data_IF_801384762232
#
_entry.id   IF_801384762232
#
_cell.length_a   1.000
_cell.length_b   1.000
_cell.length_c   1.000
_cell.angle_alpha   90.00
_cell.angle_beta   90.00
_cell.angle_gamma   90.00
#
_symmetry.space_group_name_H-M   'P 1'
#
loop_
_entity.id
_entity.type
_entity.pdbx_description
1 polymer ?
2 non-polymer ?
3 non-polymer ?
4 non-polymer ?
5 water ?
#
# COMPACT_ATOMS: atom_id res chain seq x y z
N UNK A 4 6.71 -11.73 18.58
CA UNK A 4 6.03 -10.50 18.16
C UNK A 4 6.26 -9.38 19.15
N UNK A 5 6.75 -8.25 18.65
CA UNK A 5 6.96 -7.05 19.46
C UNK A 5 5.96 -5.98 19.07
N UNK A 6 5.40 -5.31 20.07
CA UNK A 6 4.55 -4.15 19.84
C UNK A 6 5.44 -2.91 19.87
N UNK A 7 5.54 -2.23 18.74
CA UNK A 7 6.38 -1.04 18.64
C UNK A 7 5.63 0.23 19.00
N UNK A 8 4.33 0.27 18.78
CA UNK A 8 3.54 1.45 19.09
C UNK A 8 2.09 1.05 19.26
N UNK A 9 1.38 1.79 20.11
CA UNK A 9 -0.05 1.67 20.29
C UNK A 9 -0.68 3.05 20.10
N UNK A 10 -2.00 3.10 20.23
CA UNK A 10 -2.75 4.36 20.15
C UNK A 10 -2.48 5.08 18.83
N UNK A 11 -2.33 4.31 17.75
CA UNK A 11 -2.24 4.87 16.41
C UNK A 11 -3.66 4.93 15.82
N UNK A 12 -3.94 6.02 15.11
CA UNK A 12 -5.28 6.28 14.59
C UNK A 12 -5.39 5.65 13.21
N UNK A 13 -5.61 4.33 13.21
CA UNK A 13 -5.67 3.49 12.02
C UNK A 13 -4.34 3.55 11.28
N UNK A 14 -3.30 2.91 11.80
CA UNK A 14 -2.00 2.95 11.12
C UNK A 14 -2.04 2.21 9.79
N UNK A 15 -1.19 2.66 8.87
CA UNK A 15 -1.11 2.08 7.54
C UNK A 15 0.19 2.55 6.91
N UNK A 16 0.46 2.05 5.71
CA UNK A 16 1.61 2.47 4.92
C UNK A 16 2.94 2.48 5.65
N UNK A 17 3.28 1.39 6.33
CA UNK A 17 4.57 1.34 7.03
C UNK A 17 5.73 1.34 6.04
N UNK A 18 6.70 2.21 6.29
CA UNK A 18 7.95 2.26 5.56
C UNK A 18 9.07 2.12 6.58
N UNK A 19 9.85 1.04 6.47
CA UNK A 19 10.86 0.71 7.46
C UNK A 19 12.18 1.31 7.01
N UNK A 20 12.57 2.39 7.68
CA UNK A 20 13.77 3.13 7.28
C UNK A 20 15.03 2.35 7.65
N UNK A 21 16.14 2.61 6.94
CA UNK A 21 17.41 1.97 7.33
C UNK A 21 17.83 2.25 8.76
N UNK A 22 17.44 3.38 9.35
CA UNK A 22 17.89 3.68 10.72
C UNK A 22 17.10 2.90 11.77
N UNK A 23 16.20 2.01 11.35
CA UNK A 23 15.38 1.23 12.26
C UNK A 23 14.05 1.86 12.59
N UNK A 24 13.89 3.14 12.33
CA UNK A 24 12.61 3.80 12.54
C UNK A 24 11.62 3.37 11.46
N UNK A 25 10.35 3.60 11.75
CA UNK A 25 9.27 3.30 10.81
C UNK A 25 8.49 4.58 10.61
N UNK A 26 8.35 5.00 9.37
CA UNK A 26 7.47 6.10 9.00
C UNK A 26 6.20 5.47 8.44
N UNK A 27 5.06 5.82 9.01
CA UNK A 27 3.78 5.28 8.59
C UNK A 27 2.74 6.37 8.62
N UNK A 28 1.58 6.09 8.04
CA UNK A 28 0.46 7.01 8.03
C UNK A 28 -0.52 6.60 9.12
N UNK A 29 -1.26 7.57 9.62
CA UNK A 29 -2.42 7.34 10.50
C UNK A 29 -3.61 7.94 9.76
N UNK A 30 -4.43 7.10 9.15
CA UNK A 30 -5.47 7.60 8.25
C UNK A 30 -6.45 8.48 9.01
N UNK A 31 -6.89 8.04 10.19
CA UNK A 31 -7.88 8.80 10.94
C UNK A 31 -7.27 10.07 11.51
N UNK A 32 -6.04 9.99 12.02
CA UNK A 32 -5.37 11.18 12.53
C UNK A 32 -4.92 12.12 11.42
N UNK A 33 -4.96 11.67 10.17
CA UNK A 33 -4.56 12.47 9.02
C UNK A 33 -3.15 13.03 9.20
N UNK A 34 -2.20 12.12 9.43
CA UNK A 34 -0.84 12.57 9.65
C UNK A 34 0.15 11.48 9.24
N UNK A 35 1.36 11.92 8.93
CA UNK A 35 2.50 11.05 8.70
C UNK A 35 3.30 10.99 10.00
N UNK A 36 3.46 9.80 10.55
CA UNK A 36 4.05 9.61 11.85
C UNK A 36 5.34 8.82 11.73
N UNK A 37 6.29 9.11 12.60
CA UNK A 37 7.56 8.40 12.64
C UNK A 37 7.69 7.72 13.99
N UNK A 38 7.82 6.40 13.98
CA UNK A 38 7.97 5.61 15.18
C UNK A 38 9.45 5.30 15.32
N UNK A 39 10.09 5.94 16.31
CA UNK A 39 11.50 5.75 16.54
C UNK A 39 11.77 4.35 17.07
N UNK A 40 12.99 3.86 16.94
CA UNK A 40 13.30 2.52 17.47
C UNK A 40 13.05 2.38 18.96
N UNK A 41 13.15 3.45 19.74
CA UNK A 41 12.84 3.37 21.16
C UNK A 41 11.34 3.33 21.42
N UNK A 42 10.52 3.79 20.47
CA UNK A 42 9.07 3.80 20.60
C UNK A 42 8.47 5.18 20.64
N UNK A 43 9.29 6.23 20.72
CA UNK A 43 8.77 7.60 20.70
C UNK A 43 8.03 7.87 19.40
N UNK A 44 6.85 8.45 19.49
CA UNK A 44 6.05 8.82 18.32
C UNK A 44 6.26 10.29 18.01
N UNK A 45 6.66 10.58 16.79
CA UNK A 45 6.86 11.95 16.32
C UNK A 45 6.01 12.16 15.07
N UNK A 46 5.36 13.32 14.99
CA UNK A 46 4.54 13.65 13.83
C UNK A 46 5.43 14.34 12.81
N UNK A 47 5.67 13.66 11.68
CA UNK A 47 6.44 14.27 10.60
C UNK A 47 5.67 15.42 9.98
N UNK A 48 4.39 15.20 9.68
CA UNK A 48 3.55 16.22 9.07
C UNK A 48 2.09 15.84 9.20
N UNK A 49 1.24 16.85 9.29
CA UNK A 49 -0.19 16.67 9.11
C UNK A 49 -0.49 16.54 7.62
N UNK A 50 -1.29 15.55 7.25
CA UNK A 50 -1.66 15.35 5.86
C UNK A 50 -3.18 15.27 5.80
N UNK A 51 -3.87 16.40 5.63
CA UNK A 51 -5.34 16.36 5.66
C UNK A 51 -5.91 15.41 4.63
N UNK A 52 -7.07 14.85 4.94
CA UNK A 52 -7.73 13.92 4.06
C UNK A 52 -7.67 12.49 4.59
N UNK A 53 -6.95 11.64 3.88
CA UNK A 53 -6.80 10.26 4.26
C UNK A 53 -5.50 9.66 3.78
N UNK A 54 -4.39 10.05 4.38
CA UNK A 54 -3.10 9.44 4.03
C UNK A 54 -3.15 7.93 4.25
N UNK A 55 -2.96 7.18 3.18
CA UNK A 55 -3.34 5.77 3.12
C UNK A 55 -2.16 4.84 2.87
N UNK A 56 -1.15 5.28 2.14
CA UNK A 56 0.01 4.45 1.86
C UNK A 56 1.21 5.34 1.60
N UNK A 57 2.38 4.78 1.83
CA UNK A 57 3.61 5.57 1.75
C UNK A 57 4.73 4.75 1.14
N UNK A 58 5.63 5.46 0.45
CA UNK A 58 6.80 4.84 -0.15
C UNK A 58 7.88 5.90 -0.31
N UNK A 59 9.12 5.52 0.00
CA UNK A 59 10.24 6.42 -0.15
C UNK A 59 10.61 6.53 -1.63
N UNK A 60 10.78 7.76 -2.11
CA UNK A 60 11.12 8.00 -3.48
C UNK A 60 12.58 8.36 -3.66
N UNK A 61 12.96 8.64 -4.91
CA UNK A 61 14.39 8.86 -5.20
C UNK A 61 14.98 10.07 -4.50
N UNK A 62 14.16 11.05 -4.14
CA UNK A 62 14.63 12.31 -3.56
C UNK A 62 14.75 12.24 -2.04
N UNK A 63 14.68 11.05 -1.46
CA UNK A 63 14.61 10.93 -0.01
C UNK A 63 13.33 11.44 0.58
N UNK A 64 12.36 11.82 -0.26
CA UNK A 64 11.06 12.29 0.20
C UNK A 64 10.06 11.15 0.21
N UNK A 65 9.04 11.31 1.03
CA UNK A 65 8.04 10.27 1.23
C UNK A 65 6.83 10.54 0.34
N UNK A 66 6.56 9.62 -0.57
CA UNK A 66 5.40 9.71 -1.45
C UNK A 66 4.19 9.06 -0.80
N UNK A 67 3.04 9.71 -0.93
CA UNK A 67 1.85 9.37 -0.17
C UNK A 67 0.68 9.21 -1.13
N UNK A 68 -0.06 8.12 -0.96
CA UNK A 68 -1.40 7.98 -1.52
C UNK A 68 -2.39 8.57 -0.51
N UNK A 69 -3.11 9.60 -0.93
CA UNK A 69 -4.12 10.24 -0.09
C UNK A 69 -5.50 9.87 -0.63
N UNK A 70 -6.27 9.13 0.14
CA UNK A 70 -7.57 8.70 -0.33
C UNK A 70 -8.66 9.77 -0.20
N UNK A 71 -8.31 10.96 0.30
CA UNK A 71 -9.26 12.05 0.40
C UNK A 71 -10.09 12.06 1.66
N UNK A 72 -10.09 10.98 2.43
CA UNK A 72 -10.86 10.92 3.66
C UNK A 72 -11.73 9.68 3.80
N UNK A 73 -11.79 9.14 5.01
CA UNK A 73 -12.73 8.09 5.39
C UNK A 73 -13.70 8.64 6.43
N UNK A 74 -14.78 7.89 6.64
CA UNK A 74 -15.76 8.20 7.68
C UNK A 74 -15.71 7.19 8.81
N UNK A 84 -12.98 2.08 9.27
CA UNK A 84 -13.30 3.16 8.33
C UNK A 84 -14.58 2.87 7.56
N UNK A 85 -15.18 3.92 7.00
CA UNK A 85 -16.40 3.76 6.23
C UNK A 85 -16.50 4.77 5.11
N UNK A 86 -17.67 4.86 4.48
CA UNK A 86 -17.86 5.84 3.43
C UNK A 86 -17.85 7.24 4.03
N UNK A 87 -17.00 8.15 3.55
CA UNK A 87 -17.01 9.51 4.10
C UNK A 87 -18.28 10.26 3.69
N UNK A 88 -18.66 11.21 4.54
CA UNK A 88 -19.69 12.16 4.15
C UNK A 88 -19.14 13.09 3.07
N UNK A 89 -20.01 13.70 2.27
CA UNK A 89 -19.52 14.56 1.18
C UNK A 89 -18.51 15.61 1.61
N UNK A 90 -18.66 16.17 2.82
CA UNK A 90 -17.84 17.30 3.23
C UNK A 90 -16.55 16.90 3.92
N UNK A 91 -16.39 15.63 4.31
CA UNK A 91 -15.11 15.17 4.84
C UNK A 91 -14.23 14.53 3.78
N UNK A 92 -14.75 14.30 2.58
CA UNK A 92 -13.96 13.86 1.45
C UNK A 92 -13.45 15.09 0.69
N UNK A 93 -12.13 15.19 0.55
CA UNK A 93 -11.49 16.36 -0.04
C UNK A 93 -10.80 16.03 -1.36
N UNK A 94 -11.08 14.86 -1.93
CA UNK A 94 -10.44 14.47 -3.17
C UNK A 94 -9.17 13.67 -2.97
N UNK A 95 -8.97 12.65 -3.80
CA UNK A 95 -7.76 11.87 -3.71
C UNK A 95 -6.58 12.55 -4.36
N UNK A 96 -5.39 12.10 -4.02
CA UNK A 96 -4.20 12.74 -4.59
C UNK A 96 -2.97 11.90 -4.32
N UNK A 97 -1.91 12.21 -5.06
CA UNK A 97 -0.58 11.73 -4.80
C UNK A 97 0.21 12.91 -4.26
N UNK A 98 0.82 12.74 -3.10
CA UNK A 98 1.51 13.82 -2.41
C UNK A 98 2.92 13.39 -2.06
N UNK A 99 3.73 14.37 -1.68
CA UNK A 99 5.11 14.18 -1.29
C UNK A 99 5.36 14.95 0.00
N UNK A 100 5.98 14.29 0.97
CA UNK A 100 6.31 14.91 2.25
C UNK A 100 7.83 14.91 2.42
N UNK A 101 8.39 16.07 2.73
CA UNK A 101 9.82 16.19 3.03
C UNK A 101 10.05 15.78 4.48
N UNK A 102 10.86 14.76 4.69
CA UNK A 102 11.13 14.28 6.03
C UNK A 102 12.03 15.21 6.84
N UNK A 103 12.68 16.17 6.19
CA UNK A 103 13.47 17.16 6.92
C UNK A 103 12.60 18.35 7.35
N UNK A 104 11.90 18.95 6.40
CA UNK A 104 11.14 20.16 6.68
C UNK A 104 9.70 19.90 7.07
N UNK A 105 9.18 18.70 6.80
CA UNK A 105 7.78 18.42 7.03
C UNK A 105 6.85 19.03 6.00
N UNK A 106 7.38 19.64 4.96
CA UNK A 106 6.53 20.27 3.95
C UNK A 106 5.81 19.22 3.12
N UNK A 107 4.53 19.49 2.84
CA UNK A 107 3.68 18.60 2.06
C UNK A 107 3.42 19.24 0.70
N UNK A 108 3.67 18.48 -0.36
CA UNK A 108 3.40 18.92 -1.73
C UNK A 108 2.39 17.98 -2.36
N UNK A 109 1.39 18.54 -3.05
CA UNK A 109 0.49 17.75 -3.86
C UNK A 109 1.02 17.71 -5.28
N UNK A 110 1.29 16.51 -5.78
CA UNK A 110 1.84 16.33 -7.12
C UNK A 110 0.74 16.12 -8.16
N UNK A 111 -0.26 15.30 -7.84
CA UNK A 111 -1.31 14.94 -8.77
C UNK A 111 -2.64 14.86 -8.04
N UNK A 112 -3.66 15.52 -8.59
CA UNK A 112 -5.03 15.45 -8.11
C UNK A 112 -5.93 14.67 -9.05
N UNK A 113 -5.47 14.37 -10.27
CA UNK A 113 -6.30 13.75 -11.29
C UNK A 113 -5.42 12.95 -12.23
N UNK A 114 -6.03 11.96 -12.89
CA UNK A 114 -5.41 11.27 -14.01
C UNK A 114 -6.11 11.76 -15.28
N UNK A 115 -5.35 12.42 -16.15
CA UNK A 115 -5.94 13.11 -17.28
C UNK A 115 -6.90 14.17 -16.79
N UNK A 116 -8.19 13.98 -17.02
CA UNK A 116 -9.23 14.87 -16.53
C UNK A 116 -10.02 14.27 -15.38
N UNK A 117 -9.74 13.01 -15.00
CA UNK A 117 -10.51 12.33 -13.97
C UNK A 117 -9.89 12.60 -12.61
N UNK A 118 -10.59 13.26 -11.69
CA UNK A 118 -10.05 13.39 -10.33
C UNK A 118 -9.77 12.02 -9.73
N UNK A 119 -8.59 11.90 -9.09
CA UNK A 119 -8.27 10.66 -8.37
C UNK A 119 -9.25 10.49 -7.22
N UNK A 120 -9.69 9.25 -7.00
CA UNK A 120 -10.75 9.02 -6.03
C UNK A 120 -10.19 8.61 -4.68
N UNK A 121 -9.71 7.38 -4.57
CA UNK A 121 -9.21 6.88 -3.32
C UNK A 121 -7.87 6.18 -3.43
N UNK A 122 -6.85 6.92 -3.86
CA UNK A 122 -5.50 6.33 -3.89
C UNK A 122 -5.18 5.63 -2.58
N UNK A 123 -4.64 4.41 -2.69
CA UNK A 123 -4.49 3.53 -1.54
C UNK A 123 -3.04 3.16 -1.25
N UNK A 124 -2.32 2.51 -2.17
CA UNK A 124 -0.94 2.11 -1.90
C UNK A 124 -0.11 2.24 -3.16
N UNK A 125 1.22 2.10 -3.01
CA UNK A 125 2.09 2.46 -4.12
C UNK A 125 3.43 1.76 -4.00
N UNK A 126 4.13 1.64 -5.12
CA UNK A 126 5.42 0.98 -5.17
C UNK A 126 6.22 1.55 -6.34
N UNK A 127 7.50 1.79 -6.10
CA UNK A 127 8.40 2.32 -7.12
C UNK A 127 9.11 1.20 -7.87
N UNK A 128 9.24 1.36 -9.19
CA UNK A 128 10.13 0.48 -9.94
C UNK A 128 11.54 1.09 -9.96
N UNK A 129 12.49 0.33 -10.51
CA UNK A 129 13.90 0.70 -10.46
C UNK A 129 14.20 1.97 -11.24
N UNK A 130 13.28 2.41 -12.08
CA UNK A 130 13.46 3.60 -12.88
C UNK A 130 12.82 4.83 -12.27
N UNK A 131 12.21 4.68 -11.09
CA UNK A 131 11.54 5.80 -10.47
C UNK A 131 10.10 5.96 -10.86
N UNK A 132 9.60 5.10 -11.74
CA UNK A 132 8.17 5.07 -12.01
C UNK A 132 7.42 4.53 -10.81
N UNK A 133 6.19 5.02 -10.65
CA UNK A 133 5.41 4.80 -9.43
C UNK A 133 4.06 4.18 -9.78
N UNK A 134 3.89 2.93 -9.38
CA UNK A 134 2.58 2.28 -9.43
C UNK A 134 1.77 2.63 -8.20
N UNK A 135 0.48 2.91 -8.38
CA UNK A 135 -0.37 3.03 -7.21
C UNK A 135 -1.77 2.54 -7.55
N UNK A 136 -2.48 2.11 -6.52
CA UNK A 136 -3.84 1.63 -6.65
C UNK A 136 -4.84 2.72 -6.24
N UNK A 137 -6.03 2.62 -6.82
CA UNK A 137 -7.18 3.43 -6.43
C UNK A 137 -8.23 2.45 -5.91
N UNK A 138 -8.52 2.53 -4.61
CA UNK A 138 -9.61 1.78 -4.02
C UNK A 138 -10.97 2.35 -4.41
N UNK A 139 -11.00 3.59 -4.87
CA UNK A 139 -12.26 4.28 -5.06
C UNK A 139 -12.91 4.69 -3.76
N UNK A 140 -13.96 5.48 -3.86
CA UNK A 140 -14.72 5.92 -2.71
C UNK A 140 -16.08 5.26 -2.70
N UNK A 141 -16.56 4.99 -1.49
CA UNK A 141 -17.91 4.51 -1.26
C UNK A 141 -18.80 5.70 -0.92
N UNK A 142 -19.98 5.76 -1.54
CA UNK A 142 -20.97 6.78 -1.25
C UNK A 142 -22.20 6.10 -0.66
N UNK A 143 -23.31 6.86 -0.60
CA UNK A 143 -24.51 6.37 0.06
C UNK A 143 -25.08 5.16 -0.67
N UNK A 144 -25.19 5.25 -2.00
CA UNK A 144 -25.87 4.23 -2.79
C UNK A 144 -25.03 3.71 -3.95
N UNK A 145 -23.77 4.12 -4.06
CA UNK A 145 -22.91 3.64 -5.13
C UNK A 145 -21.47 3.72 -4.66
N UNK A 146 -20.57 3.21 -5.50
CA UNK A 146 -19.15 3.13 -5.17
C UNK A 146 -18.35 3.25 -6.46
N UNK A 147 -17.13 3.76 -6.33
CA UNK A 147 -16.23 3.76 -7.46
C UNK A 147 -15.68 2.36 -7.71
N UNK A 148 -15.23 2.14 -8.94
CA UNK A 148 -14.53 0.91 -9.29
C UNK A 148 -13.06 1.10 -8.92
N UNK A 149 -12.30 0.00 -8.87
CA UNK A 149 -10.89 0.07 -8.63
C UNK A 149 -10.08 0.33 -9.88
N UNK A 150 -8.80 0.67 -9.69
CA UNK A 150 -7.91 0.93 -10.79
C UNK A 150 -6.46 0.85 -10.31
N UNK A 151 -5.55 0.73 -11.27
CA UNK A 151 -4.12 0.85 -11.01
C UNK A 151 -3.53 1.82 -12.02
N UNK A 152 -2.71 2.73 -11.53
CA UNK A 152 -2.10 3.78 -12.32
C UNK A 152 -0.59 3.63 -12.26
N UNK A 153 0.08 4.29 -13.18
CA UNK A 153 1.54 4.33 -13.22
C UNK A 153 1.98 5.76 -13.52
N UNK A 154 2.80 6.34 -12.66
CA UNK A 154 3.37 7.65 -12.88
C UNK A 154 4.74 7.43 -13.51
N UNK A 155 4.93 7.99 -14.69
CA UNK A 155 6.13 7.72 -15.48
C UNK A 155 7.37 8.27 -14.78
N UNK A 156 8.54 7.68 -15.04
CA UNK A 156 9.77 8.15 -14.40
C UNK A 156 9.96 9.65 -14.51
N UNK A 157 10.32 10.27 -13.39
CA UNK A 157 10.43 11.70 -13.27
C UNK A 157 9.25 12.36 -12.59
N UNK A 158 8.20 11.61 -12.29
CA UNK A 158 6.95 12.13 -11.73
C UNK A 158 6.33 13.15 -12.69
N UNK A 159 6.22 12.73 -13.95
CA UNK A 159 5.79 13.61 -15.04
C UNK A 159 4.29 13.53 -15.30
N UNK A 160 3.78 12.33 -15.57
CA UNK A 160 2.39 12.16 -15.94
C UNK A 160 1.90 10.79 -15.49
N UNK A 161 0.60 10.68 -15.24
CA UNK A 161 -0.03 9.45 -14.79
C UNK A 161 -0.67 8.76 -15.99
N UNK A 162 -0.59 7.43 -16.02
CA UNK A 162 -1.29 6.64 -17.02
C UNK A 162 -2.19 5.62 -16.31
N UNK A 163 -3.36 5.37 -16.89
CA UNK A 163 -4.32 4.43 -16.32
C UNK A 163 -4.05 3.05 -16.92
N UNK A 164 -3.47 2.16 -16.13
CA UNK A 164 -3.06 0.84 -16.63
C UNK A 164 -4.13 -0.23 -16.42
N UNK A 165 -4.87 -0.15 -15.32
CA UNK A 165 -5.93 -1.10 -15.01
C UNK A 165 -7.14 -0.31 -14.52
N UNK A 166 -8.32 -0.64 -15.03
CA UNK A 166 -9.49 0.10 -14.61
C UNK A 166 -10.72 -0.78 -14.78
N UNK A 167 -11.63 -0.67 -13.82
CA UNK A 167 -12.90 -1.38 -13.89
C UNK A 167 -13.00 -2.63 -13.06
N UNK A 168 -11.95 -2.98 -12.31
CA UNK A 168 -12.04 -4.05 -11.34
C UNK A 168 -12.83 -3.58 -10.13
N UNK A 169 -13.01 -4.47 -9.16
CA UNK A 169 -13.45 -4.05 -7.84
C UNK A 169 -12.29 -3.32 -7.17
N UNK A 170 -12.54 -2.64 -6.06
CA UNK A 170 -11.50 -1.81 -5.44
C UNK A 170 -10.17 -2.52 -5.29
N UNK A 171 -9.10 -1.85 -5.69
CA UNK A 171 -7.76 -2.37 -5.58
C UNK A 171 -7.01 -1.69 -4.43
N UNK A 172 -6.09 -2.43 -3.82
CA UNK A 172 -5.54 -2.04 -2.53
C UNK A 172 -4.02 -2.25 -2.53
N UNK A 173 -3.55 -3.41 -2.08
CA UNK A 173 -2.14 -3.69 -2.13
C UNK A 173 -1.60 -3.70 -3.55
N UNK A 174 -0.34 -3.31 -3.70
CA UNK A 174 0.30 -3.31 -5.00
C UNK A 174 1.79 -3.55 -4.79
N UNK A 175 2.39 -4.33 -5.68
CA UNK A 175 3.81 -4.63 -5.58
C UNK A 175 4.34 -5.12 -6.91
N UNK A 176 5.66 -5.28 -6.94
CA UNK A 176 6.38 -5.77 -8.10
C UNK A 176 7.10 -7.07 -7.75
N UNK A 177 7.13 -7.99 -8.72
CA UNK A 177 7.96 -9.18 -8.58
C UNK A 177 9.41 -8.75 -8.44
N UNK A 178 10.26 -9.63 -7.88
CA UNK A 178 11.68 -9.27 -7.75
C UNK A 178 12.32 -8.80 -9.05
N UNK A 179 11.98 -9.41 -10.20
CA UNK A 179 12.54 -8.97 -11.47
C UNK A 179 11.76 -7.79 -12.07
N UNK A 180 10.67 -7.39 -11.44
CA UNK A 180 9.84 -6.26 -11.82
C UNK A 180 9.14 -6.44 -13.16
N UNK A 181 9.05 -7.68 -13.64
CA UNK A 181 8.33 -8.00 -14.87
C UNK A 181 6.86 -8.35 -14.62
N UNK A 182 6.45 -8.41 -13.36
CA UNK A 182 5.07 -8.68 -13.00
C UNK A 182 4.65 -7.68 -11.93
N UNK A 183 3.48 -7.08 -12.11
CA UNK A 183 2.87 -6.22 -11.10
C UNK A 183 1.73 -6.99 -10.45
N UNK A 184 1.62 -6.87 -9.14
CA UNK A 184 0.56 -7.53 -8.39
C UNK A 184 -0.37 -6.48 -7.80
N UNK A 185 -1.67 -6.74 -7.85
CA UNK A 185 -2.64 -5.85 -7.22
C UNK A 185 -3.65 -6.71 -6.49
N UNK A 186 -3.92 -6.36 -5.25
CA UNK A 186 -4.91 -7.07 -4.43
C UNK A 186 -6.27 -6.41 -4.56
N UNK A 187 -7.29 -7.24 -4.81
CA UNK A 187 -8.67 -6.80 -4.94
C UNK A 187 -9.36 -7.06 -3.61
N UNK A 188 -9.83 -5.98 -2.97
CA UNK A 188 -10.16 -6.08 -1.55
C UNK A 188 -11.36 -6.97 -1.28
N UNK A 189 -12.57 -6.69 -1.79
CA UNK A 189 -13.74 -7.45 -1.33
C UNK A 189 -13.73 -8.91 -1.74
N UNK A 190 -13.05 -9.27 -2.83
CA UNK A 190 -13.05 -10.63 -3.35
C UNK A 190 -11.95 -11.50 -2.78
N UNK A 191 -11.00 -10.93 -2.06
CA UNK A 191 -9.86 -11.68 -1.57
C UNK A 191 -9.09 -12.32 -2.71
N UNK A 192 -8.91 -11.59 -3.80
CA UNK A 192 -8.21 -12.10 -4.97
C UNK A 192 -6.95 -11.27 -5.21
N UNK A 193 -5.86 -11.96 -5.47
CA UNK A 193 -4.60 -11.35 -5.87
C UNK A 193 -4.48 -11.46 -7.38
N UNK A 194 -4.29 -10.33 -8.05
CA UNK A 194 -4.18 -10.27 -9.50
C UNK A 194 -2.75 -10.02 -9.90
N UNK A 195 -2.27 -10.77 -10.88
CA UNK A 195 -0.93 -10.63 -11.43
C UNK A 195 -1.03 -10.06 -12.85
N UNK A 196 -0.22 -9.05 -13.12
CA UNK A 196 -0.20 -8.39 -14.42
C UNK A 196 1.21 -8.49 -14.99
N UNK A 197 1.38 -9.29 -16.04
CA UNK A 197 2.66 -9.32 -16.74
C UNK A 197 2.92 -7.98 -17.41
N UNK A 198 4.17 -7.51 -17.35
CA UNK A 198 4.56 -6.25 -17.94
C UNK A 198 5.43 -6.52 -19.16
N UNK A 199 5.12 -5.84 -20.27
CA UNK A 199 6.01 -5.86 -21.42
C UNK A 199 7.24 -5.01 -21.18
N UNK A 200 7.16 -4.07 -20.24
CA UNK A 200 8.25 -3.22 -19.85
C UNK A 200 7.79 -2.40 -18.66
N UNK A 201 8.70 -1.62 -18.07
CA UNK A 201 8.31 -0.86 -16.87
C UNK A 201 7.14 0.06 -17.16
N UNK A 202 6.08 -0.11 -16.36
CA UNK A 202 4.93 0.77 -16.42
C UNK A 202 3.89 0.42 -17.47
N UNK A 203 4.06 -0.66 -18.21
CA UNK A 203 3.13 -1.03 -19.28
C UNK A 203 2.69 -2.47 -19.08
N UNK A 204 1.39 -2.67 -18.85
CA UNK A 204 0.85 -4.01 -18.81
C UNK A 204 1.02 -4.65 -20.19
N UNK A 205 1.41 -5.92 -20.19
CA UNK A 205 1.75 -6.61 -21.44
C UNK A 205 0.53 -6.70 -22.34
N UNK A 206 0.71 -6.62 -23.66
CA UNK A 206 -0.43 -6.84 -24.57
C UNK A 206 -0.97 -8.25 -24.39
N UNK A 207 -2.31 -8.35 -24.44
CA UNK A 207 -3.02 -9.62 -24.35
C UNK A 207 -3.08 -10.16 -22.92
N UNK A 208 -4.26 -10.57 -22.48
CA UNK A 208 -4.44 -11.19 -21.17
C UNK A 208 -5.78 -11.93 -21.11
N UNK A 213 -12.62 -9.18 -20.88
CA UNK A 213 -12.96 -8.22 -19.85
C UNK A 213 -11.79 -7.88 -18.94
N UNK A 214 -11.29 -8.88 -18.22
CA UNK A 214 -10.23 -8.66 -17.25
C UNK A 214 -8.90 -8.40 -17.94
N UNK A 215 -8.07 -7.58 -17.30
CA UNK A 215 -6.76 -7.20 -17.84
C UNK A 215 -5.62 -7.99 -17.23
N UNK A 216 -5.90 -8.94 -16.33
CA UNK A 216 -4.86 -9.73 -15.72
C UNK A 216 -5.31 -11.14 -15.35
N UNK A 217 -4.57 -11.81 -14.46
CA UNK A 217 -4.91 -13.14 -14.02
C UNK A 217 -5.17 -13.15 -12.52
N UNK A 218 -6.32 -13.67 -12.06
CA UNK A 218 -6.50 -13.88 -10.61
C UNK A 218 -5.78 -15.16 -10.18
N UNK A 219 -4.55 -15.01 -9.71
CA UNK A 219 -3.74 -16.20 -9.43
C UNK A 219 -4.18 -16.88 -8.14
N UNK A 220 -4.80 -16.13 -7.23
CA UNK A 220 -5.29 -16.70 -5.99
C UNK A 220 -6.58 -16.00 -5.58
N UNK A 221 -7.59 -16.80 -5.23
CA UNK A 221 -8.80 -16.27 -4.62
C UNK A 221 -9.08 -17.05 -3.35
N UNK A 222 -9.02 -16.38 -2.21
CA UNK A 222 -9.25 -17.08 -0.95
C UNK A 222 -10.71 -17.48 -0.86
N UNK A 223 -10.95 -18.61 -0.20
CA UNK A 223 -12.30 -19.04 0.04
C UNK A 223 -12.95 -18.30 1.19
N UNK A 224 -14.22 -18.62 1.41
CA UNK A 224 -14.88 -18.16 2.62
C UNK A 224 -15.21 -16.68 2.56
N UNK A 225 -14.99 -16.00 3.70
CA UNK A 225 -15.23 -14.57 3.85
C UNK A 225 -13.91 -13.95 4.31
N UNK A 226 -13.05 -13.67 3.33
CA UNK A 226 -11.74 -13.08 3.57
C UNK A 226 -11.56 -11.99 2.53
N UNK A 227 -10.96 -10.87 2.93
CA UNK A 227 -10.69 -9.75 2.04
C UNK A 227 -9.22 -9.38 2.15
N UNK A 228 -8.72 -8.73 1.11
CA UNK A 228 -7.31 -8.37 1.03
C UNK A 228 -7.12 -6.88 1.25
N UNK A 229 -6.00 -6.53 1.90
CA UNK A 229 -5.62 -5.13 2.04
C UNK A 229 -4.29 -4.91 1.29
N UNK A 230 -3.28 -4.38 1.96
CA UNK A 230 -2.00 -4.12 1.31
C UNK A 230 -1.07 -5.33 1.39
N UNK A 231 0.11 -5.21 0.78
CA UNK A 231 0.97 -6.37 0.61
C UNK A 231 2.42 -5.94 0.57
N UNK A 232 3.31 -6.93 0.68
CA UNK A 232 4.74 -6.76 0.47
C UNK A 232 5.27 -8.06 -0.14
N UNK A 233 6.25 -7.92 -1.02
CA UNK A 233 6.79 -9.05 -1.77
C UNK A 233 8.08 -9.52 -1.11
N UNK A 234 8.32 -10.82 -1.15
CA UNK A 234 9.52 -11.44 -0.61
C UNK A 234 10.58 -11.52 -1.70
N UNK A 235 11.83 -11.70 -1.28
CA UNK A 235 12.89 -11.92 -2.26
C UNK A 235 12.65 -13.20 -3.06
N UNK A 236 11.92 -14.15 -2.48
CA UNK A 236 11.58 -15.40 -3.14
C UNK A 236 10.53 -15.24 -4.24
N UNK A 237 9.89 -14.07 -4.32
CA UNK A 237 8.78 -13.86 -5.20
C UNK A 237 7.43 -14.05 -4.55
N UNK A 238 7.39 -14.65 -3.35
CA UNK A 238 6.12 -14.79 -2.64
C UNK A 238 5.54 -13.41 -2.34
N UNK A 239 4.23 -13.29 -2.47
CA UNK A 239 3.51 -12.05 -2.19
C UNK A 239 2.77 -12.23 -0.87
N UNK A 240 3.05 -11.36 0.09
CA UNK A 240 2.46 -11.44 1.42
C UNK A 240 1.38 -10.38 1.52
N UNK A 241 0.11 -10.82 1.64
CA UNK A 241 -1.03 -9.92 1.56
C UNK A 241 -1.73 -9.89 2.92
N UNK A 242 -1.81 -8.71 3.51
CA UNK A 242 -2.64 -8.52 4.69
C UNK A 242 -4.07 -8.92 4.38
N UNK A 243 -4.62 -9.79 5.21
CA UNK A 243 -5.93 -10.39 4.96
C UNK A 243 -6.91 -9.96 6.04
N UNK A 244 -7.94 -9.24 5.62
CA UNK A 244 -8.98 -8.76 6.53
C UNK A 244 -9.94 -9.88 6.87
N UNK A 245 -10.68 -9.68 7.97
CA UNK A 245 -11.69 -10.60 8.49
C UNK A 245 -11.01 -11.79 9.18
N UNK A 246 -10.22 -12.55 8.42
CA UNK A 246 -9.49 -13.67 9.02
C UNK A 246 -8.27 -13.22 9.81
N UNK A 247 -7.80 -11.99 9.58
CA UNK A 247 -6.73 -11.41 10.38
C UNK A 247 -5.42 -12.17 10.29
N UNK A 248 -4.76 -12.10 9.15
CA UNK A 248 -3.52 -12.83 8.95
C UNK A 248 -2.76 -12.22 7.77
N UNK A 249 -1.56 -12.75 7.54
CA UNK A 249 -0.81 -12.50 6.33
C UNK A 249 -0.93 -13.75 5.47
N UNK A 250 -1.53 -13.60 4.29
CA UNK A 250 -1.62 -14.69 3.31
C UNK A 250 -0.38 -14.64 2.42
N UNK A 251 0.43 -15.69 2.47
CA UNK A 251 1.62 -15.79 1.63
C UNK A 251 1.26 -16.57 0.38
N UNK A 252 1.37 -15.93 -0.78
CA UNK A 252 0.95 -16.49 -2.05
C UNK A 252 2.16 -16.61 -2.95
N UNK A 253 2.38 -17.80 -3.51
CA UNK A 253 3.48 -18.04 -4.42
C UNK A 253 3.19 -17.42 -5.79
N UNK A 254 4.23 -17.20 -6.59
CA UNK A 254 3.99 -16.58 -7.91
C UNK A 254 3.01 -17.36 -8.77
N UNK A 255 2.85 -18.67 -8.55
CA UNK A 255 1.91 -19.46 -9.31
C UNK A 255 0.49 -19.40 -8.75
N UNK A 256 0.28 -18.71 -7.63
CA UNK A 256 -1.03 -18.59 -7.02
C UNK A 256 -1.28 -19.50 -5.85
N UNK A 257 -0.35 -20.39 -5.52
CA UNK A 257 -0.54 -21.32 -4.41
C UNK A 257 -0.51 -20.58 -3.09
N UNK A 258 -1.50 -20.83 -2.24
CA UNK A 258 -1.52 -20.29 -0.89
C UNK A 258 -0.53 -21.11 -0.06
N UNK A 259 0.62 -20.52 0.24
CA UNK A 259 1.66 -21.24 0.94
C UNK A 259 1.36 -21.30 2.44
N UNK A 260 0.84 -20.21 3.00
CA UNK A 260 0.56 -20.19 4.43
C UNK A 260 -0.27 -18.95 4.76
N UNK A 261 -0.86 -18.97 5.94
CA UNK A 261 -1.53 -17.80 6.50
C UNK A 261 -1.02 -17.60 7.92
N UNK A 262 -0.43 -16.44 8.16
CA UNK A 262 0.26 -16.14 9.42
C UNK A 262 -0.68 -15.31 10.29
N UNK A 263 -1.28 -15.89 11.33
CA UNK A 263 -2.22 -15.11 12.15
C UNK A 263 -1.54 -13.92 12.81
N UNK A 264 -2.30 -12.82 12.91
CA UNK A 264 -1.81 -11.60 13.54
C UNK A 264 -2.64 -11.15 14.73
N UNK A 265 -3.88 -11.61 14.86
CA UNK A 265 -4.72 -11.28 16.00
C UNK A 265 -5.60 -10.07 15.82
N UNK A 266 -5.64 -9.48 14.63
CA UNK A 266 -6.48 -8.32 14.37
C UNK A 266 -7.27 -8.55 13.09
N UNK A 267 -8.60 -8.54 13.21
CA UNK A 267 -9.46 -8.64 12.03
C UNK A 267 -9.09 -7.61 10.97
N UNK A 268 -8.57 -6.47 11.41
CA UNK A 268 -8.24 -5.39 10.49
C UNK A 268 -6.73 -5.25 10.39
N UNK A 269 -6.06 -6.34 9.97
CA UNK A 269 -4.66 -6.26 9.58
C UNK A 269 -4.58 -5.70 8.16
N UNK A 270 -3.79 -4.65 7.96
CA UNK A 270 -3.89 -3.87 6.74
C UNK A 270 -2.64 -3.84 5.87
N UNK A 271 -1.45 -3.98 6.44
CA UNK A 271 -0.26 -3.81 5.63
C UNK A 271 0.93 -4.50 6.31
N UNK A 272 1.97 -4.69 5.51
CA UNK A 272 3.19 -5.38 5.93
C UNK A 272 4.37 -4.76 5.18
N UNK A 273 5.50 -4.62 5.87
CA UNK A 273 6.72 -4.13 5.24
C UNK A 273 7.89 -4.84 5.89
N UNK A 274 8.94 -5.03 5.11
CA UNK A 274 10.08 -5.82 5.54
C UNK A 274 11.26 -4.92 5.91
N UNK A 275 11.88 -5.22 7.03
CA UNK A 275 13.03 -4.48 7.48
C UNK A 275 13.83 -5.27 8.48
N UNK A 276 14.64 -4.55 9.24
CA UNK A 276 15.50 -5.17 10.22
C UNK A 276 16.68 -5.89 9.57
N UNK A 277 17.44 -6.63 10.37
CA UNK A 277 18.53 -7.41 9.79
C UNK A 277 18.01 -8.38 8.75
N UNK A 278 18.72 -8.44 7.62
CA UNK A 278 18.44 -9.39 6.54
C UNK A 278 17.02 -9.24 6.00
N UNK A 279 16.37 -8.11 6.27
CA UNK A 279 14.99 -7.87 5.85
C UNK A 279 14.08 -9.03 6.23
N UNK A 280 14.39 -9.71 7.33
CA UNK A 280 13.62 -10.85 7.81
C UNK A 280 12.73 -10.49 8.99
N UNK A 281 12.42 -9.21 9.17
CA UNK A 281 11.46 -8.76 10.18
C UNK A 281 10.29 -8.12 9.45
N UNK A 282 9.09 -8.59 9.76
CA UNK A 282 7.87 -8.07 9.15
C UNK A 282 7.26 -7.03 10.09
N UNK A 283 7.12 -5.81 9.60
CA UNK A 283 6.44 -4.75 10.33
C UNK A 283 5.02 -4.64 9.80
N UNK A 284 4.05 -4.82 10.69
CA UNK A 284 2.66 -5.05 10.32
C UNK A 284 1.78 -4.06 11.06
N UNK A 285 0.80 -3.50 10.35
CA UNK A 285 -0.13 -2.52 10.92
C UNK A 285 -1.42 -3.25 11.31
N UNK A 286 -1.70 -3.27 12.61
CA UNK A 286 -2.93 -3.82 13.15
C UNK A 286 -3.86 -2.64 13.37
N UNK A 287 -4.64 -2.32 12.34
CA UNK A 287 -5.41 -1.08 12.33
C UNK A 287 -6.68 -1.15 13.16
N UNK A 288 -7.12 -2.36 13.53
CA UNK A 288 -8.24 -2.48 14.43
C UNK A 288 -7.82 -2.17 15.85
N UNK A 289 -6.67 -2.73 16.25
CA UNK A 289 -6.11 -2.48 17.56
C UNK A 289 -5.34 -1.17 17.65
N UNK A 290 -5.03 -0.56 16.51
CA UNK A 290 -4.27 0.69 16.48
C UNK A 290 -2.81 0.50 16.78
N UNK A 291 -2.21 -0.58 16.30
CA UNK A 291 -0.86 -0.95 16.70
C UNK A 291 0.04 -1.16 15.50
N UNK A 292 1.33 -0.90 15.71
CA UNK A 292 2.41 -1.30 14.81
C UNK A 292 3.20 -2.41 15.51
N UNK A 293 3.31 -3.56 14.86
CA UNK A 293 3.98 -4.71 15.45
C UNK A 293 5.15 -5.11 14.55
N UNK A 294 6.12 -5.78 15.17
CA UNK A 294 7.24 -6.40 14.48
C UNK A 294 7.14 -7.90 14.67
N UNK A 295 7.38 -8.65 13.60
CA UNK A 295 7.25 -10.10 13.62
C UNK A 295 8.40 -10.72 12.84
N UNK A 296 9.10 -11.67 13.47
CA UNK A 296 10.14 -12.41 12.76
C UNK A 296 9.52 -13.13 11.57
N UNK A 297 10.18 -13.05 10.43
CA UNK A 297 9.69 -13.65 9.20
C UNK A 297 10.60 -14.79 8.76
N UNK A 298 9.99 -15.85 8.22
CA UNK A 298 10.75 -17.04 7.87
C UNK A 298 11.70 -16.81 6.71
N UNK A 299 11.44 -15.83 5.85
CA UNK A 299 12.22 -15.59 4.65
C UNK A 299 12.41 -14.09 4.48
N UNK A 300 13.42 -13.67 3.72
CA UNK A 300 13.72 -12.24 3.61
C UNK A 300 12.82 -11.53 2.62
N UNK A 301 12.54 -10.27 2.93
CA UNK A 301 11.73 -9.45 2.06
C UNK A 301 12.51 -9.00 0.82
N UNK A 302 11.75 -8.62 -0.20
CA UNK A 302 12.34 -8.03 -1.40
C UNK A 302 12.77 -6.59 -1.10
N UNK A 303 14.02 -6.21 -1.39
CA UNK A 303 14.42 -4.81 -1.20
C UNK A 303 13.59 -3.88 -2.08
N UNK A 304 13.07 -2.82 -1.48
CA UNK A 304 12.33 -1.81 -2.23
C UNK A 304 13.29 -0.79 -2.83
N UNK A 305 12.97 -0.33 -4.04
CA UNK A 305 13.81 0.65 -4.70
C UNK A 305 13.84 1.95 -3.91
N UNK A 306 15.03 2.55 -3.84
CA UNK A 306 15.29 3.85 -3.21
C UNK A 306 15.31 3.76 -1.68
N UNK A 307 14.67 2.74 -1.13
CA UNK A 307 14.71 2.51 0.32
C UNK A 307 15.81 1.52 0.69
N UNK A 308 15.77 0.33 0.11
CA UNK A 308 16.65 -0.77 0.46
C UNK A 308 17.72 -1.06 -0.59
N UNK A 309 17.53 -0.57 -1.83
CA UNK A 309 18.52 -0.77 -2.88
C UNK A 309 18.48 0.36 -3.91
X LIG B 1 -7.06 0.37 3.87
X LIG B 1 -6.20 0.44 2.65
X LIG B 1 -7.80 1.68 4.07
X LIG B 1 -6.21 0.06 5.08
X LIG B 1 -8.07 -0.75 3.70
X LIG C 1 -4.10 -0.51 1.97
X LIG D 1 3.68 -2.80 2.37
#
# INVERSE_FOLDING_TARGET
MSNVRVLATDLAFPEGPVVMPDGSVVLVEIRAQQLTRVWPDGRKEVVAKVPGGPNGAALGPDGKMYICNNGGFGWFPSRGTMMPGAPAPHEYIGGSIQRVDLQSGEVETLFDKCGEHPLKGPNDLVFDKHGGLWFTDLGKRRARDMDVGAAYYIKPGMTEITEQVFGTLPLNGIGLSPDEATMYAAETPTGRLWAFDLSGPGEVKPRDVIYRGEKGKPICGLGGYQMFDSLAVEASGNVCVATLVSGCISVIAPDGTLVEQVPTGDRVTTNIAFGGPDLKTAYITLSGKGELIAMDWSRPGLPLNFLNK
PO4 P O1 O2 O3 O4
CA CA
NA NA
#
